data_IF_053908510387
#
_entry.id   IF_053908510387
#
_cell.length_a   1.000
_cell.length_b   1.000
_cell.length_c   1.000
_cell.angle_alpha   90.00
_cell.angle_beta   90.00
_cell.angle_gamma   90.00
#
_symmetry.space_group_name_H-M   'P 1'
#
loop_
_entity.id
_entity.type
_entity.pdbx_description
1 polymer ?
#
# COMPACT_ATOMS: atom_id res chain seq x y z
N UNK A 1 10.29 15.07 -18.43
CA UNK A 1 8.84 15.71 -17.59
C UNK A 1 9.92 16.34 -16.23
N UNK A 2 9.95 17.48 -16.28
CA UNK A 2 11.09 18.19 -14.96
C UNK A 2 10.26 18.10 -13.82
N UNK A 3 10.28 17.50 -12.72
CA UNK A 3 9.63 17.44 -11.44
C UNK A 3 9.68 18.65 -11.60
N UNK A 4 8.53 19.26 -10.54
CA UNK A 4 8.15 20.85 -10.79
C UNK A 4 9.11 21.22 -9.25
N UNK A 5 9.74 21.42 -8.88
CA UNK A 5 10.11 21.06 -7.61
C UNK A 5 8.98 21.83 -6.44
N UNK A 6 9.24 20.75 -5.07
CA UNK A 6 8.20 20.69 -4.06
C UNK A 6 7.07 20.79 -4.21
N UNK A 7 6.00 20.48 -5.37
CA UNK A 7 4.43 20.65 -5.00
C UNK A 7 4.55 18.51 -4.39
N UNK A 8 3.98 18.48 -3.61
CA UNK A 8 3.75 17.20 -3.12
C UNK A 8 2.87 15.92 -4.06
N UNK A 9 3.35 14.96 -4.05
CA UNK A 9 2.55 14.29 -5.15
C UNK A 9 1.99 13.00 -4.57
N UNK A 10 0.52 12.74 -4.48
CA UNK A 10 -0.17 12.06 -4.15
C UNK A 10 -0.20 10.79 -5.16
N UNK A 11 -0.04 9.66 -4.41
CA UNK A 11 -0.20 8.11 -4.90
C UNK A 11 -1.40 7.68 -4.04
N UNK A 12 -2.29 6.93 -4.68
CA UNK A 12 -3.55 6.25 -4.33
C UNK A 12 -3.51 4.94 -4.62
N UNK A 13 -4.09 3.89 -4.09
CA UNK A 13 -4.02 2.72 -4.49
C UNK A 13 -5.25 2.71 -5.42
N UNK A 14 -5.02 2.10 -7.20
CA UNK A 14 -5.64 1.80 -7.92
C UNK A 14 -7.25 0.60 -7.40
N UNK A 15 -8.33 0.59 -8.08
CA UNK A 15 -9.43 -0.11 -7.37
C UNK A 15 -9.15 -1.48 -7.77
N UNK A 16 -8.11 -1.90 -9.05
CA UNK A 16 -7.84 -2.80 -9.57
C UNK A 16 -6.57 -3.38 -8.59
N UNK A 17 -5.70 -2.66 -7.90
CA UNK A 17 -5.03 -3.13 -7.21
C UNK A 17 -5.40 -3.50 -5.39
N UNK A 18 -6.44 -2.30 -5.43
CA UNK A 18 -7.02 -3.03 -4.06
C UNK A 18 -8.10 -4.14 -4.47
N UNK A 19 -8.24 -4.18 -5.34
CA UNK A 19 -9.07 -5.84 -5.70
C UNK A 19 -8.08 -6.82 -6.06
N UNK A 20 -7.10 -6.77 -6.49
CA UNK A 20 -5.98 -7.90 -6.48
C UNK A 20 -5.68 -8.25 -5.19
N UNK A 21 -5.61 -7.23 -4.04
CA UNK A 21 -5.05 -7.54 -2.82
C UNK A 21 -5.59 -7.83 -1.69
N UNK A 22 -7.39 -7.45 -1.48
CA UNK A 22 -8.05 -7.51 -0.70
C UNK A 22 -8.69 -8.76 -1.25
N UNK A 23 -9.37 -8.88 -1.96
CA UNK A 23 -10.57 -9.53 -2.50
C UNK A 23 -10.10 -10.77 -3.43
N UNK A 24 -9.03 -11.15 -4.33
CA UNK A 24 -8.19 -12.15 -5.16
C UNK A 24 -8.19 -13.14 -3.96
N UNK A 25 -7.41 -13.09 -2.76
CA UNK A 25 -7.05 -14.77 -1.94
C UNK A 25 -8.34 -14.85 -1.56
N UNK A 26 -9.22 -13.69 -1.16
CA UNK A 26 -10.67 -14.59 -0.02
C UNK A 26 -11.39 -14.86 -1.31
N UNK A 27 -11.39 -15.03 -2.60
CA UNK A 27 -12.26 -15.49 -3.58
C UNK A 27 -13.12 -16.87 -3.25
N UNK A 28 -12.53 -17.68 -2.70
CA UNK A 28 -13.00 -18.92 -2.56
C UNK A 28 -14.03 -18.94 -1.66
N UNK A 29 -13.33 -18.21 -0.51
CA UNK A 29 -14.61 -17.83 0.85
C UNK A 29 -15.83 -17.48 1.00
N UNK A 30 -15.45 -15.99 -0.02
CA UNK A 30 -16.39 -15.30 -0.75
C UNK A 30 -17.68 -16.03 -1.42
N UNK A 31 -16.89 -17.05 -2.31
CA UNK A 31 -18.13 -17.84 -3.29
C UNK A 31 -19.25 -19.04 -2.30
N UNK A 32 -18.25 -19.12 -1.48
CA UNK A 32 -18.96 -20.07 -0.33
C UNK A 32 -19.64 -19.76 0.38
N UNK A 33 -19.06 -18.15 0.97
CA UNK A 33 -20.43 -17.76 1.64
C UNK A 33 -21.65 -16.97 1.05
N UNK A 34 -21.31 -17.24 -0.54
CA UNK A 34 -22.75 -16.48 -1.05
C UNK A 34 -23.73 -17.57 -1.92
N UNK A 35 -22.67 -18.70 -1.97
CA UNK A 35 -23.72 -20.23 -1.93
C UNK A 35 -24.43 -20.46 -0.66
N UNK A 36 -23.99 -20.42 0.39
CA UNK A 36 -24.37 -20.71 1.89
C UNK A 36 -25.59 -19.22 1.85
N UNK A 37 -25.71 -18.13 1.30
CA UNK A 37 -26.49 -16.98 1.74
C UNK A 37 -27.47 -17.07 0.90
N UNK A 38 -26.93 -17.92 -0.72
CA UNK A 38 -28.23 -18.30 -1.33
C UNK A 38 -29.26 -19.40 -0.95
N UNK A 39 -28.60 -20.27 -0.50
CA UNK A 39 -29.63 -21.34 0.15
C UNK A 39 -30.32 -20.97 1.43
N UNK A 40 -29.42 -20.01 2.22
CA UNK A 40 -30.13 -19.34 3.10
C UNK A 40 -31.31 -18.65 3.18
N UNK A 41 -31.11 -17.77 2.02
CA UNK A 41 -32.21 -16.80 1.46
C UNK A 41 -33.50 -17.42 0.71
N UNK A 42 -33.11 -18.38 0.57
CA UNK A 42 -34.01 -19.41 -0.60
C UNK A 42 -34.81 -20.30 0.37
N UNK A 43 -34.63 -20.82 1.66
CA UNK A 43 -35.35 -21.51 2.93
C UNK A 43 -36.09 -20.51 3.81
N UNK A 44 -35.72 -19.03 3.56
CA UNK A 44 -36.27 -18.43 4.64
C UNK A 44 -36.84 -17.61 4.09
N UNK A 45 -36.78 -17.28 2.30
CA UNK A 45 -37.98 -16.16 1.93
C UNK A 45 -38.11 -16.34 0.72
N UNK A 46 -37.37 -18.19 0.45
CA UNK A 46 -37.99 -18.26 -1.19
C UNK A 46 -37.16 -17.70 -2.39
N UNK A 47 -37.35 -17.91 -3.66
CA UNK A 47 -36.62 -17.78 -4.62
C UNK A 47 -36.50 -15.79 -4.98
N UNK A 48 -37.04 -15.13 -4.72
CA UNK A 48 -36.99 -14.07 -4.29
C UNK A 48 -35.59 -13.31 -3.63
N UNK A 49 -35.80 -13.74 -1.88
CA UNK A 49 -34.85 -13.82 -1.00
C UNK A 49 -33.45 -14.59 -1.54
N UNK A 50 -33.33 -15.51 -1.90
CA UNK A 50 -32.24 -16.66 -2.85
C UNK A 50 -31.20 -15.45 -3.45
N UNK A 51 -31.70 -14.31 -4.22
CA UNK A 51 -31.20 -13.64 -5.36
C UNK A 51 -30.93 -12.28 -4.53
N UNK A 52 -31.83 -12.09 -4.42
CA UNK A 52 -31.76 -10.50 -3.33
C UNK A 52 -30.61 -10.00 -2.19
N UNK A 53 -30.64 -11.37 -1.49
CA UNK A 53 -29.92 -11.06 -0.32
C UNK A 53 -28.11 -11.53 -0.87
N UNK A 54 -27.79 -11.94 -1.64
CA UNK A 54 -26.27 -12.20 -2.00
C UNK A 54 -26.01 -11.11 -3.54
N UNK A 55 -26.67 -10.54 -3.72
CA UNK A 55 -27.00 -9.19 -4.66
C UNK A 55 -26.30 -7.78 -3.80
N UNK A 56 -27.28 -7.61 -2.46
CA UNK A 56 -27.04 -6.86 -1.45
C UNK A 56 -25.67 -6.77 -0.84
N UNK A 57 -25.13 -8.39 -0.35
CA UNK A 57 -24.31 -8.58 0.04
C UNK A 57 -22.64 -7.89 -0.58
N UNK A 58 -22.90 -8.74 -2.06
CA UNK A 58 -21.87 -7.85 -3.06
C UNK A 58 -21.33 -6.47 -3.40
N UNK A 59 -22.91 -5.94 -2.98
CA UNK A 59 -23.01 -4.59 -2.87
C UNK A 59 -22.21 -3.97 -2.35
N UNK A 60 -23.20 -4.40 -0.68
CA UNK A 60 -21.65 -3.81 0.41
C UNK A 60 -20.24 -4.16 0.40
N UNK A 61 -20.00 -5.49 -0.27
CA UNK A 61 -18.67 -5.49 -0.06
C UNK A 61 -17.82 -4.60 -0.74
N UNK A 62 -18.68 -4.01 -2.15
CA UNK A 62 -17.75 -3.59 -3.09
C UNK A 62 -18.03 -2.04 -3.06
N UNK A 63 -18.93 -1.12 -1.97
CA UNK A 63 -19.29 0.00 -1.11
C UNK A 63 -18.10 -0.23 -0.33
N UNK A 64 -17.95 -1.19 1.24
CA UNK A 64 -16.68 -1.14 2.26
C UNK A 64 -15.07 -1.22 1.29
N UNK A 65 -14.96 -1.48 0.09
CA UNK A 65 -13.95 -2.21 -0.64
C UNK A 65 -13.27 -0.38 -1.24
N UNK A 66 -14.47 0.00 -1.56
CA UNK A 66 -14.28 1.33 -2.29
C UNK A 66 -13.83 2.38 -1.07
N UNK A 67 -14.35 2.15 -0.21
CA UNK A 67 -14.18 3.20 1.27
C UNK A 67 -12.86 2.93 1.98
N UNK A 68 -12.60 1.85 2.18
CA UNK A 68 -11.53 1.59 2.27
C UNK A 68 -10.27 1.87 1.42
N UNK A 69 -10.37 1.72 -0.19
CA UNK A 69 -9.00 2.67 -0.67
C UNK A 69 -9.00 3.75 -0.95
N UNK A 70 -10.18 4.53 -0.48
CA UNK A 70 -9.64 6.05 -0.20
C UNK A 70 -9.05 6.71 0.72
N UNK A 71 -8.97 5.49 2.35
CA UNK A 71 -8.62 6.07 3.27
C UNK A 71 -7.12 5.83 3.23
N UNK A 72 -6.44 4.67 2.17
CA UNK A 72 -5.10 5.13 2.03
C UNK A 72 -4.53 5.65 1.19
N UNK A 73 -2.82 5.51 1.21
CA UNK A 73 -2.17 6.81 0.31
C UNK A 73 -0.85 7.16 0.54
N UNK A 74 -0.20 7.22 -0.01
CA UNK A 74 1.40 8.10 -0.38
C UNK A 74 1.52 9.27 -0.74
N UNK A 75 2.03 9.84 -0.04
CA UNK A 75 2.47 11.31 -0.30
C UNK A 75 3.75 11.47 -0.42
N UNK A 76 4.33 11.71 -1.54
CA UNK A 76 5.72 11.82 -1.67
C UNK A 76 5.76 13.73 -1.85
N UNK A 77 6.95 14.13 -1.31
CA UNK A 77 7.55 15.40 -1.01
C UNK A 77 8.78 15.56 -1.15
N UNK A 78 9.61 16.33 -1.42
CA UNK A 78 11.23 16.95 -1.82
C UNK A 78 11.57 16.85 0.00
N UNK A 79 10.76 16.20 1.07
CA UNK A 79 11.20 16.22 2.48
C UNK A 79 11.29 14.54 2.79
N UNK A 80 10.30 13.82 1.86
CA UNK A 80 10.14 12.64 2.55
C UNK A 80 9.25 11.80 1.62
N UNK A 81 8.82 10.77 2.61
CA UNK A 81 7.41 10.25 2.24
C UNK A 81 6.46 9.77 3.66
N UNK A 82 5.52 10.40 3.23
CA UNK A 82 4.28 10.10 3.99
C UNK A 82 3.31 9.16 3.91
N UNK A 83 2.88 7.90 4.39
CA UNK A 83 2.10 6.91 4.19
C UNK A 83 0.58 7.07 4.95
N UNK A 84 -0.73 7.51 4.42
CA UNK A 84 -1.83 7.81 4.67
C UNK A 84 -2.28 6.20 5.39
N UNK A 85 -2.38 6.10 6.85
CA UNK A 85 -3.18 4.91 7.20
C UNK A 85 -4.40 4.84 6.99
N UNK A 86 -5.54 3.93 6.79
CA UNK A 86 -6.84 3.87 6.98
C UNK A 86 -7.62 4.28 8.24
N UNK A 87 -7.09 4.20 9.71
CA UNK A 87 -7.35 4.80 11.12
C UNK A 87 -7.03 6.41 11.05
N UNK A 88 -6.73 6.86 10.01
CA UNK A 88 -6.20 8.52 10.15
C UNK A 88 -4.91 8.71 10.04
N UNK A 89 -4.18 8.34 10.70
CA UNK A 89 -2.79 8.26 11.23
C UNK A 89 -2.27 8.55 9.73
N UNK A 90 -0.51 9.30 9.91
CA UNK A 90 0.19 9.34 9.15
C UNK A 90 1.70 8.67 9.91
N UNK A 91 1.89 8.01 8.94
CA UNK A 91 3.27 7.37 9.04
C UNK A 91 4.33 8.40 8.00
N UNK A 92 5.40 8.93 8.30
CA UNK A 92 6.22 9.60 7.73
C UNK A 92 7.74 9.26 8.09
N UNK A 93 8.45 9.22 7.07
CA UNK A 93 9.65 9.15 6.72
C UNK A 93 10.15 9.87 6.24
N UNK A 94 11.38 10.64 6.24
CA UNK A 94 12.48 11.53 5.66
C UNK A 94 13.37 10.83 4.54
N UNK A 95 13.82 11.50 3.46
CA UNK A 95 15.03 10.91 3.09
C UNK A 95 15.95 10.67 3.23
N UNK A 96 16.70 11.04 4.31
CA UNK A 96 18.03 10.42 4.56
C UNK A 96 17.78 9.66 5.84
N UNK A 97 16.31 8.90 6.20
CA UNK A 97 16.16 7.97 7.10
C UNK A 97 15.66 6.74 6.62
N UNK A 98 15.53 6.56 5.59
CA UNK A 98 15.13 5.51 4.52
C UNK A 98 16.68 4.76 4.44
N UNK A 99 16.49 3.39 5.14
CA UNK A 99 17.65 2.89 5.10
C UNK A 99 18.02 2.12 4.15
N UNK A 100 17.01 1.38 3.30
CA UNK A 100 16.57 0.39 2.13
C UNK A 100 16.04 0.10 1.51
N UNK A 101 15.62 -0.64 0.33
CA UNK A 101 14.28 -1.10 -0.26
C UNK A 101 14.56 -2.36 0.09
N UNK A 102 13.38 -3.08 0.88
CA UNK A 102 13.36 -4.61 1.46
C UNK A 102 11.81 -4.68 0.94
N UNK A 103 11.61 -6.35 1.32
CA UNK A 103 10.16 -7.44 1.55
C UNK A 103 10.13 -6.53 2.72
N UNK A 104 8.65 -6.08 2.76
CA UNK A 104 8.23 -5.57 3.66
C UNK A 104 6.89 -6.00 4.40
N UNK A 105 6.50 -6.64 5.31
CA UNK A 105 5.25 -7.41 5.74
C UNK A 105 4.21 -6.29 5.85
N UNK A 106 3.15 -6.67 6.03
CA UNK A 106 1.85 -6.18 5.84
C UNK A 106 1.80 -4.95 6.68
N UNK A 107 1.87 -5.97 8.09
CA UNK A 107 2.11 -4.49 9.04
C UNK A 107 3.04 -3.81 9.03
N UNK A 108 3.70 -3.19 8.25
CA UNK A 108 4.52 -2.21 8.18
C UNK A 108 5.41 -2.05 9.17
N UNK A 109 5.54 -2.99 10.41
CA UNK A 109 6.37 -2.78 11.20
C UNK A 109 7.75 -4.15 11.39
N UNK A 110 7.81 -5.13 10.64
CA UNK A 110 8.65 -6.05 10.64
C UNK A 110 9.16 -6.60 9.31
N UNK A 111 10.17 -6.94 9.35
CA UNK A 111 11.25 -7.16 7.94
C UNK A 111 10.92 -8.42 7.40
N UNK A 112 10.89 -8.60 5.96
CA UNK A 112 10.84 -10.67 5.97
C UNK A 112 12.17 -10.71 5.06
N UNK A 113 12.99 -9.86 4.61
CA UNK A 113 14.14 -9.70 4.26
C UNK A 113 14.60 -9.16 3.08
N UNK A 114 16.05 -8.66 2.96
CA UNK A 114 16.64 -7.83 2.22
C UNK A 114 15.84 -7.65 0.66
N UNK A 115 15.58 -6.76 -0.18
CA UNK A 115 15.19 -7.02 -1.19
C UNK A 115 15.84 -8.06 -2.90
N UNK A 116 17.08 -7.92 -2.37
CA UNK A 116 17.90 -9.10 -3.55
C UNK A 116 17.92 -10.26 -2.71
N UNK A 117 17.69 -10.89 -1.70
CA UNK A 117 18.43 -12.07 -0.87
C UNK A 117 17.23 -12.78 -0.86
N UNK A 118 15.62 -12.03 -1.26
CA UNK A 118 14.32 -12.80 -1.07
C UNK A 118 13.84 -13.20 -2.51
N UNK A 119 14.55 -12.69 -3.85
CA UNK A 119 14.24 -13.37 -4.95
C UNK A 119 14.82 -14.75 -5.22
N UNK A 120 16.09 -14.51 -4.41
CA UNK A 120 16.48 -16.04 -4.63
C UNK A 120 16.44 -17.32 -3.77
N UNK A 121 15.98 -16.79 -2.38
CA UNK A 121 14.89 -17.58 -1.69
C UNK A 121 14.04 -18.00 -2.04
N UNK A 122 12.80 -16.91 -2.27
CA UNK A 122 11.63 -17.55 -3.06
C UNK A 122 11.20 -18.16 -4.44
N UNK A 123 11.80 -18.73 -4.93
CA UNK A 123 12.10 -19.84 -5.87
C UNK A 123 11.32 -21.27 -5.27
N UNK A 124 11.00 -21.40 -4.26
CA UNK A 124 10.36 -22.44 -3.84
C UNK A 124 9.55 -23.45 -2.90
N UNK A 125 9.25 -22.20 -1.63
CA UNK A 125 8.69 -22.56 -0.32
C UNK A 125 7.99 -21.42 0.52
N UNK A 126 7.88 -20.39 -0.16
CA UNK A 126 7.18 -19.17 0.65
C UNK A 126 5.98 -19.10 0.50
N UNK A 127 5.16 -19.92 1.40
CA UNK A 127 3.68 -20.09 1.52
C UNK A 127 3.10 -18.53 0.97
N UNK A 128 2.21 -19.43 0.38
CA UNK A 128 1.14 -18.24 -0.58
C UNK A 128 0.25 -16.85 0.27
N UNK A 129 0.50 -17.25 1.59
CA UNK A 129 0.11 -16.58 2.65
C UNK A 129 1.07 -15.50 3.17
N UNK A 130 2.47 -15.72 2.96
CA UNK A 130 3.71 -14.65 2.71
C UNK A 130 3.50 -13.67 2.08
N UNK A 131 3.79 -14.42 0.47
CA UNK A 131 3.29 -14.18 -0.37
C UNK A 131 2.37 -12.81 -0.53
N UNK A 132 1.38 -12.93 -0.17
CA UNK A 132 0.13 -12.35 0.04
C UNK A 132 0.70 -11.10 0.98
N UNK A 133 1.26 -11.35 2.07
CA UNK A 133 1.40 -10.38 3.05
C UNK A 133 2.53 -9.63 2.94
N UNK A 134 3.57 -9.84 2.23
CA UNK A 134 5.00 -9.15 2.03
C UNK A 134 4.94 -8.74 0.56
N UNK A 135 6.06 -7.74 0.24
CA UNK A 135 6.58 -7.07 -0.88
C UNK A 135 7.08 -5.78 -0.82
N UNK A 136 7.79 -5.40 -2.14
CA UNK A 136 9.17 -4.77 -2.31
C UNK A 136 8.22 -3.23 -1.91
N UNK A 137 9.39 -2.33 -0.88
CA UNK A 137 8.55 -1.47 -0.05
C UNK A 137 10.08 -0.75 0.35
N UNK A 138 9.73 0.47 0.86
CA UNK A 138 11.42 1.31 1.68
C UNK A 138 11.06 0.49 3.20
N UNK A 139 12.24 0.31 3.27
CA UNK A 139 12.42 0.94 5.03
C UNK A 139 13.10 1.73 5.76
N UNK A 140 13.19 2.19 6.71
CA UNK A 140 13.63 3.63 7.48
C UNK A 140 13.23 3.54 8.86
N UNK A 141 13.23 4.87 9.32
CA UNK A 141 13.33 5.39 10.68
C UNK A 141 12.31 6.22 9.82
N UNK A 142 11.15 6.41 11.03
CA UNK A 142 10.20 7.81 10.93
C UNK A 142 9.83 7.82 12.10
N UNK A 143 8.53 8.42 12.26
CA UNK A 143 7.37 8.49 12.88
C UNK A 143 5.89 8.28 12.59
N UNK A 144 5.22 8.27 13.94
CA UNK A 144 3.81 7.61 13.51
C UNK A 144 2.99 9.09 14.06
N UNK A 145 2.13 9.96 13.67
CA UNK A 145 1.17 10.72 13.96
C UNK A 145 -0.17 10.13 13.62
N UNK A 146 -0.74 10.36 15.22
CA UNK A 146 -2.14 10.16 15.56
C UNK A 146 -2.59 10.93 14.41
N UNK A 147 -4.48 10.65 14.68
CA UNK A 147 -5.43 11.53 13.40
C UNK A 147 -5.25 12.77 13.91
N UNK A 148 -5.33 13.08 14.95
CA UNK A 148 -5.21 14.51 15.65
C UNK A 148 -3.79 15.53 14.97
N UNK A 149 -3.16 14.93 15.52
CA UNK A 149 -1.96 15.47 14.72
C UNK A 149 -1.81 15.51 13.39
N UNK A 150 -1.80 14.33 12.39
CA UNK A 150 -2.42 14.25 11.18
C UNK A 150 -2.60 15.55 10.49
N UNK A 151 -4.29 15.65 11.25
CA UNK A 151 -5.09 16.71 10.99
C UNK A 151 -4.71 18.00 11.01
N UNK A 152 -4.01 18.61 12.07
CA UNK A 152 -3.20 19.55 12.39
C UNK A 152 -2.11 19.79 11.37
N UNK A 153 -1.42 19.24 10.93
CA UNK A 153 -0.25 19.32 10.38
C UNK A 153 -0.79 19.64 8.57
N UNK A 154 -2.32 18.85 8.46
CA UNK A 154 -3.14 19.30 7.38
C UNK A 154 -3.08 20.69 6.96
N UNK A 155 -3.54 21.31 8.05
CA UNK A 155 -4.07 22.21 8.37
C UNK A 155 -3.15 23.44 8.54
N UNK A 156 -1.79 23.51 8.92
CA UNK A 156 -0.96 24.02 8.99
C UNK A 156 0.56 24.00 8.37
N UNK A 157 0.61 22.84 7.70
CA UNK A 157 1.86 22.53 6.58
C UNK A 157 3.06 21.31 7.52
N UNK A 158 4.07 20.91 6.65
CA UNK A 158 4.19 19.82 7.35
C UNK A 158 5.34 20.82 8.24
N UNK A 159 5.87 21.72 8.62
CA UNK A 159 7.04 22.37 9.15
C UNK A 159 6.47 22.92 10.21
N UNK A 160 5.16 22.55 10.47
CA UNK A 160 4.51 23.12 11.57
C UNK A 160 4.63 21.65 12.91
N UNK A 161 4.94 20.83 12.74
CA UNK A 161 5.16 19.43 13.51
C UNK A 161 6.64 19.05 13.33
N UNK A 162 7.78 19.62 13.78
CA UNK A 162 8.79 18.87 13.80
C UNK A 162 8.73 17.45 14.45
N UNK A 163 9.71 16.76 13.74
CA UNK A 163 10.04 15.52 13.53
C UNK A 163 10.53 14.90 15.25
N UNK A 164 9.91 14.13 15.95
CA UNK A 164 10.18 13.54 17.25
C UNK A 164 11.93 13.31 17.46
N UNK A 165 12.40 13.07 18.48
CA UNK A 165 14.05 12.74 18.52
C UNK A 165 13.94 11.48 18.41
N UNK A 166 13.04 10.77 18.87
CA UNK A 166 13.16 9.52 18.68
C UNK A 166 12.24 8.63 17.70
N UNK A 167 13.08 8.18 16.50
CA UNK A 167 12.14 7.19 15.34
C UNK A 167 11.96 6.42 15.16
N UNK A 168 10.94 5.74 15.33
CA UNK A 168 10.63 4.00 14.84
C UNK A 168 11.22 3.45 13.73
N UNK A 169 11.12 1.99 13.46
CA UNK A 169 11.75 1.83 12.14
C UNK A 169 10.21 1.48 11.87
N UNK A 170 10.01 1.83 10.33
CA UNK A 170 9.00 1.30 9.67
C UNK A 170 9.25 1.05 8.24
N UNK A 171 8.52 -0.14 7.93
CA UNK A 171 8.36 -0.93 6.40
C UNK A 171 7.60 0.35 5.60
N UNK A 172 7.41 0.77 4.73
CA UNK A 172 6.23 1.39 3.47
C UNK A 172 6.19 0.50 2.72
N UNK A 173 5.31 -0.60 2.69
CA UNK A 173 4.98 -1.71 1.74
C UNK A 173 4.52 -0.85 0.45
N UNK A 174 5.35 -0.29 -0.76
CA UNK A 174 4.87 0.21 -1.70
C UNK A 174 4.01 -0.32 -3.08
N UNK A 175 4.17 -1.87 -2.88
CA UNK A 175 3.65 -2.67 -3.98
C UNK A 175 2.18 -2.42 -3.78
N UNK A 176 1.31 -2.03 -2.41
CA UNK A 176 0.04 -1.94 -2.55
C UNK A 176 -0.64 -0.73 -3.17
N UNK A 177 0.78 0.60 -3.30
CA UNK A 177 0.06 1.42 -4.22
C UNK A 177 0.05 1.65 -5.10
N UNK A 178 1.38 1.33 -5.86
CA UNK A 178 1.96 0.87 -7.18
C UNK A 178 2.96 -0.44 -7.39
N UNK A 179 2.20 -1.69 -8.17
CA UNK A 179 3.31 -3.06 -8.32
C UNK A 179 4.49 -2.26 -9.35
N UNK A 180 4.63 -1.70 -9.65
CA UNK A 180 5.66 -1.42 -10.53
C UNK A 180 6.39 0.01 -10.34
N UNK A 181 5.60 0.24 -8.56
CA UNK A 181 6.32 1.58 -8.48
C UNK A 181 7.87 1.67 -8.32
N UNK A 182 9.03 1.12 -8.49
CA UNK A 182 10.08 0.94 -8.79
C UNK A 182 10.27 1.93 -10.15
N UNK A 183 9.80 1.45 -11.30
CA UNK A 183 10.11 2.07 -12.56
C UNK A 183 8.85 3.09 -12.67
N UNK A 184 8.31 3.12 -11.94
CA UNK A 184 6.76 4.23 -11.89
C UNK A 184 7.38 5.40 -11.48
N UNK A 185 6.28 6.37 -11.46
CA UNK A 185 6.37 7.39 -10.77
C UNK A 185 6.74 7.76 -9.08
N UNK A 186 6.80 6.58 -8.87
CA UNK A 186 7.30 6.61 -7.19
C UNK A 186 8.68 6.49 -7.52
N UNK A 187 8.83 5.68 -8.25
CA UNK A 187 10.94 5.33 -8.67
C UNK A 187 11.31 6.56 -8.47
N UNK A 188 11.12 7.23 -9.78
CA UNK A 188 11.63 8.47 -10.32
C UNK A 188 11.70 9.40 -8.82
N UNK A 189 10.70 9.42 -8.11
CA UNK A 189 11.04 10.69 -7.14
C UNK A 189 12.06 9.86 -5.71
N UNK A 190 12.34 8.76 -5.63
CA UNK A 190 13.26 7.53 -5.32
C UNK A 190 14.83 7.61 -5.83
N UNK A 191 14.92 7.82 -6.80
CA UNK A 191 15.95 7.59 -7.64
C UNK A 191 16.14 9.56 -7.52
N UNK A 192 15.54 10.08 -7.34
CA UNK A 192 15.57 11.82 -7.45
C UNK A 192 16.15 12.17 -5.97
N UNK A 193 16.07 11.63 -4.91
CA UNK A 193 16.12 11.83 -3.43
C UNK A 193 17.22 10.64 -2.61
N UNK A 194 16.81 9.84 -3.29
CA UNK A 194 17.86 8.24 -2.55
C UNK A 194 18.16 7.41 -3.90
N UNK A 195 19.32 8.16 -4.63
CA UNK A 195 19.84 7.28 -6.05
C UNK A 195 20.56 5.97 -5.53
N UNK A 196 21.05 6.04 -4.19
CA UNK A 196 21.54 4.82 -3.40
C UNK A 196 20.55 3.99 -3.46
N UNK A 197 19.48 3.87 -3.46
CA UNK A 197 18.14 3.06 -3.21
C UNK A 197 17.91 2.16 -4.20
N UNK A 198 18.01 2.50 -5.65
CA UNK A 198 17.49 1.95 -6.65
C UNK A 198 18.33 2.33 -8.11
N UNK A 199 19.04 1.42 -8.82
CA UNK A 199 19.55 1.46 -9.75
C UNK A 199 18.91 2.64 -10.56
N UNK A 200 19.68 3.30 -11.92
CA UNK A 200 19.44 4.06 -12.82
C UNK A 200 18.46 3.38 -13.76
N UNK A 201 17.40 3.72 -14.06
CA UNK A 201 16.12 2.52 -15.34
C UNK A 201 17.40 2.67 -16.75
N UNK A 202 17.51 1.06 -16.98
CA UNK A 202 18.36 1.16 -17.94
C UNK A 202 17.73 1.88 -19.06
N UNK A 203 18.45 2.23 -20.17
CA UNK A 203 17.94 3.89 -20.97
C UNK A 203 17.62 2.42 -22.05
N UNK A 204 16.34 2.86 -23.02
CA UNK A 204 15.92 1.59 -24.02
C UNK A 204 17.05 1.63 -24.96
N UNK A 205 17.92 0.76 -24.78
CA UNK A 205 18.55 0.27 -26.01
C UNK A 205 18.42 0.72 -27.18
N UNK A 206 18.89 1.54 -27.96
CA UNK A 206 18.56 2.25 -29.05
C UNK A 206 18.53 1.17 -30.24
N UNK A 207 17.52 0.63 -30.52
CA UNK A 207 17.08 -0.68 -31.19
C UNK A 207 17.52 -0.30 -32.54
N UNK A 208 18.61 -0.49 -33.30
CA UNK A 208 19.16 -0.14 -34.11
C UNK A 208 19.00 -0.80 -35.29
#
# INVERSE_FOLDING_TARGET
MTMQDGQPEVFRPTWSQTWQLNLRPWLPVNIVILLLTWVIGYVIGGPVASVVIPVVLIAAIVALSRYASRSQGLRVSGHGVELLRRDGGIVRMRWPDIEQVAVVAQSGRSIVAPYGVARAAAGASMSAYVAANTGPGLLGRGESLTRAEADQQRKQGPEWLPYRQTLDQFGLRLVVIDRDWQTGRIGEWVRAYRPDLLPPVPSPAKQS
#
